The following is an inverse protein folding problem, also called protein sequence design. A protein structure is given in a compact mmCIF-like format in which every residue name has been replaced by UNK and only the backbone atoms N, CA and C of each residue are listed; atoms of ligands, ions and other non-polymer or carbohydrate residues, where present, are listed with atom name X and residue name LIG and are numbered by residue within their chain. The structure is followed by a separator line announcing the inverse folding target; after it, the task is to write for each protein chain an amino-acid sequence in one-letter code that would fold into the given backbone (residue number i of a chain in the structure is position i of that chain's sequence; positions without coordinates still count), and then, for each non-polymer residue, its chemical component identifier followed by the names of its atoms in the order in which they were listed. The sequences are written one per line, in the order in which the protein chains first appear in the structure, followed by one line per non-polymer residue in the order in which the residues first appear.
data_IF_379677854718
#
_entry.id   IF_379677854718
#
_cell.length_a   1.000
_cell.length_b   1.000
_cell.length_c   1.000
_cell.angle_alpha   90.00
_cell.angle_beta   90.00
_cell.angle_gamma   90.00
#
_symmetry.space_group_name_H-M   'P 1'
#
loop_
_entity.id
_entity.type
_entity.pdbx_description
1 polymer ?
#
# COMPACT_ATOMS: atom_id res chain seq x y z
N UNK A 1 -12.68 -3.39 17.59
CA UNK A 1 -11.63 -4.50 17.38
C UNK A 1 -11.87 -4.84 16.01
N UNK A 2 -13.15 -4.89 15.17
CA UNK A 2 -13.51 -5.67 14.18
C UNK A 2 -12.82 -4.99 12.88
N UNK A 3 -12.82 -3.49 12.98
CA UNK A 3 -12.98 -3.12 11.28
C UNK A 3 -11.34 -2.69 11.26
N UNK A 4 -10.52 -3.00 11.77
CA UNK A 4 -9.05 -2.71 11.55
C UNK A 4 -8.22 -3.94 10.92
N UNK A 5 -8.84 -5.10 11.67
CA UNK A 5 -8.72 -6.23 10.64
C UNK A 5 -9.52 -6.51 9.53
N UNK A 6 -10.71 -6.34 9.25
CA UNK A 6 -11.26 -6.34 8.08
C UNK A 6 -11.19 -5.14 7.00
N UNK A 7 -10.08 -4.30 7.50
CA UNK A 7 -9.86 -3.37 6.36
C UNK A 7 -8.76 -3.56 6.30
N UNK A 8 -7.20 -4.18 7.04
CA UNK A 8 -5.97 -4.99 6.73
C UNK A 8 -6.46 -6.39 6.00
N UNK A 9 -7.59 -7.30 5.74
CA UNK A 9 -7.74 -8.42 4.95
C UNK A 9 -8.26 -8.11 3.89
N UNK A 10 -9.26 -7.13 3.82
CA UNK A 10 -10.16 -6.45 2.40
C UNK A 10 -8.56 -5.89 1.52
N UNK A 11 -8.04 -5.20 2.17
CA UNK A 11 -5.92 -4.91 1.09
C UNK A 11 -5.38 -5.93 0.80
N UNK A 12 -5.43 -6.92 1.79
CA UNK A 12 -4.77 -7.96 1.61
C UNK A 12 -5.23 -8.77 0.15
N UNK A 13 -6.81 -9.26 0.28
CA UNK A 13 -7.13 -9.85 -0.48
C UNK A 13 -7.61 -9.88 -1.92
N UNK A 14 -7.72 -7.98 -2.19
CA UNK A 14 -7.92 -7.51 -3.11
C UNK A 14 -6.26 -6.93 -3.68
N UNK A 15 -4.92 -7.95 -3.37
CA UNK A 15 -3.85 -7.77 -4.13
C UNK A 15 -3.44 -7.62 -5.50
N UNK A 16 -3.86 -8.61 -6.07
CA UNK A 16 -4.23 -8.63 -6.96
C UNK A 16 -5.33 -8.10 -8.31
N UNK A 17 -5.83 -6.89 -7.58
CA UNK A 17 -7.50 -6.22 -8.15
C UNK A 17 -6.73 -4.52 -7.64
N UNK A 18 -6.41 -4.43 -8.79
CA UNK A 18 -6.20 -3.26 -9.31
C UNK A 18 -7.70 -1.96 -9.35
N UNK A 19 -8.39 -2.71 -9.78
CA UNK A 19 -9.79 -1.76 -9.97
C UNK A 19 -10.56 -1.69 -8.69
N UNK A 20 -11.57 -0.11 -8.73
CA UNK A 20 -11.84 0.31 -7.81
C UNK A 20 -11.25 1.76 -7.16
N UNK A 21 -11.68 1.93 -6.29
CA UNK A 21 -11.47 2.86 -4.99
C UNK A 21 -10.62 2.37 -3.95
N UNK A 22 -9.90 2.90 -3.35
CA UNK A 22 -9.45 3.22 -1.59
C UNK A 22 -9.62 3.93 -0.95
N UNK A 23 -10.52 4.56 -0.08
CA UNK A 23 -10.76 5.95 0.94
C UNK A 23 -9.14 6.08 1.78
N UNK A 24 -9.08 7.70 2.29
CA UNK A 24 -7.59 7.75 2.49
C UNK A 24 -7.71 6.76 3.96
N UNK A 25 -8.70 7.10 4.77
CA UNK A 25 -8.64 6.07 6.40
C UNK A 25 -7.80 4.90 6.26
N UNK A 26 -8.89 4.30 5.42
CA UNK A 26 -8.19 2.51 4.71
C UNK A 26 -6.70 2.59 4.04
N UNK A 27 -6.35 3.06 3.58
CA UNK A 27 -5.38 3.22 2.31
C UNK A 27 -4.11 3.74 3.95
N UNK A 28 -4.42 4.78 4.65
CA UNK A 28 -3.73 4.93 5.57
C UNK A 28 -3.07 3.72 6.78
N UNK A 29 -4.28 2.97 7.08
CA UNK A 29 -4.23 2.07 8.26
C UNK A 29 -3.65 0.65 7.27
N UNK A 30 -3.45 0.53 6.52
CA UNK A 30 -3.21 -0.43 5.65
C UNK A 30 -1.16 -0.11 5.32
N UNK A 31 -1.19 1.20 4.90
CA UNK A 31 0.43 1.74 5.26
C UNK A 31 0.86 1.42 6.33
N UNK A 32 0.58 1.83 7.23
CA UNK A 32 1.12 1.51 8.60
C UNK A 32 0.85 0.26 8.86
N UNK A 33 0.23 -0.61 8.84
CA UNK A 33 0.59 -2.04 8.94
C UNK A 33 1.48 -2.82 7.81
N UNK A 34 1.45 -2.32 6.84
CA UNK A 34 2.74 -2.77 6.29
C UNK A 34 3.79 -2.43 6.63
N UNK A 35 3.90 -1.01 7.12
CA UNK A 35 5.32 -0.70 7.35
C UNK A 35 5.84 -1.27 8.83
N UNK A 36 4.73 -1.42 9.51
CA UNK A 36 5.17 -2.01 10.83
C UNK A 36 5.39 -3.31 10.76
N UNK A 37 4.83 -4.44 9.79
CA UNK A 37 5.08 -5.51 9.37
C UNK A 37 6.61 -5.76 8.97
N UNK A 38 6.81 -5.11 7.90
CA UNK A 38 7.96 -4.69 6.85
C UNK A 38 9.35 -4.86 8.24
N UNK A 39 9.26 -3.91 8.62
CA UNK A 39 9.78 -3.32 10.20
C UNK A 39 10.16 -4.45 10.75
N UNK A 40 9.42 -4.89 11.51
CA UNK A 40 9.33 -6.25 12.18
C UNK A 40 9.81 -7.42 11.53
N UNK A 41 9.75 -7.64 10.08
CA UNK A 41 10.55 -8.91 9.64
C UNK A 41 11.79 -8.43 9.46
N UNK A 42 12.89 -7.19 9.32
CA UNK A 42 13.70 -6.50 9.63
C UNK A 42 13.92 -6.73 10.75
N UNK A 43 14.00 -6.66 11.62
CA UNK A 43 14.16 -7.03 12.95
C UNK A 43 14.41 -8.24 13.31
N UNK A 44 13.59 -9.10 12.83
CA UNK A 44 13.71 -10.95 13.19
C UNK A 44 14.38 -11.89 11.82
N UNK A 45 14.54 -11.39 11.09
CA UNK A 45 15.16 -12.00 9.70
C UNK A 45 15.72 -11.83 8.76
N UNK A 46 16.45 -10.31 9.05
CA UNK A 46 17.57 -9.42 8.02
C UNK A 46 18.64 -9.20 9.13
N UNK A 47 19.69 -9.95 9.21
CA UNK A 47 21.25 -10.01 9.95
C UNK A 47 22.30 -8.98 9.20
N UNK A 48 23.17 -8.36 9.45
CA UNK A 48 23.97 -7.67 8.94
C UNK A 48 24.33 -8.20 7.18
N UNK A 49 24.32 -10.34 7.01
CA UNK A 49 24.40 -11.12 6.33
C UNK A 49 23.07 -11.45 5.47
N UNK A 50 22.07 -11.26 5.84
CA UNK A 50 21.09 -11.98 5.37
C UNK A 50 20.24 -10.44 4.37
N UNK A 51 19.97 -11.39 2.78
CA UNK A 51 19.57 -10.41 2.19
C UNK A 51 17.97 -10.89 2.03
N UNK A 52 16.84 -9.73 1.89
CA UNK A 52 15.76 -9.49 1.77
C UNK A 52 15.21 -10.97 0.48
N UNK A 53 14.52 -12.06 1.06
CA UNK A 53 14.20 -12.91 -0.37
C UNK A 53 13.46 -11.62 -1.33
N UNK A 54 12.93 -12.28 -2.55
CA UNK A 54 12.54 -11.70 -3.23
C UNK A 54 10.94 -12.15 -3.37
N UNK A 55 10.66 -13.22 -2.37
CA UNK A 55 9.29 -13.63 -1.86
C UNK A 55 8.95 -12.84 -1.13
N UNK A 56 9.84 -12.25 0.14
CA UNK A 56 9.25 -11.84 1.23
C UNK A 56 8.97 -10.10 0.28
N UNK A 57 10.12 -9.36 -0.44
CA UNK A 57 9.47 -8.33 -0.99
C UNK A 57 8.38 -7.99 -1.26
N UNK A 58 8.05 -8.96 -2.46
CA UNK A 58 6.81 -9.42 -3.30
C UNK A 58 5.84 -9.40 -2.32
N UNK A 59 5.60 -10.15 -0.84
CA UNK A 59 5.12 -10.06 -0.07
C UNK A 59 4.56 -8.60 0.74
N UNK A 60 5.54 -7.92 0.24
CA UNK A 60 5.51 -6.80 1.40
C UNK A 60 4.92 -5.43 0.20
N UNK A 61 5.12 -5.62 -1.05
CA UNK A 61 5.23 -4.38 -2.12
C UNK A 61 3.78 -4.70 -2.32
N UNK A 62 3.57 -5.99 -2.96
CA UNK A 62 2.40 -6.03 -4.13
C UNK A 62 0.99 -5.28 -3.70
N UNK A 63 0.53 -5.70 -1.70
CA UNK A 63 -0.85 -5.17 -1.27
C UNK A 63 -0.62 -3.90 -1.62
N UNK A 64 0.74 -3.41 -1.24
CA UNK A 64 0.45 -1.91 -1.12
C UNK A 64 0.37 -0.93 -2.35
N UNK A 65 1.17 -1.38 -3.06
CA UNK A 65 1.24 -1.30 -4.47
C UNK A 65 -0.34 -0.77 -5.30
N UNK A 66 -1.04 -2.39 -5.25
CA UNK A 66 -2.67 -2.35 -5.49
C UNK A 66 -3.53 -1.60 -4.24
N UNK A 67 -3.01 -1.34 -3.41
CA UNK A 67 -3.76 -0.24 -2.68
C UNK A 67 -3.34 0.91 -2.95
N UNK A 68 -2.33 1.58 -3.19
CA UNK A 68 -1.74 2.88 -3.68
C UNK A 68 -2.73 2.65 -4.98
N UNK A 69 -2.51 2.29 -6.01
CA UNK A 69 -3.78 1.95 -7.08
C UNK A 69 -4.69 2.80 -7.61
N UNK A 70 -5.42 2.00 -6.08
CA UNK A 70 -6.80 2.07 -5.93
C UNK A 70 -6.58 3.45 -5.05
N UNK A 71 -6.26 4.20 -4.03
CA UNK A 71 -6.03 5.50 -3.67
C UNK A 71 -5.87 6.66 -5.04
N UNK A 72 -5.37 6.10 -5.94
CA UNK A 72 -4.95 7.56 -6.92
C UNK A 72 -6.27 7.33 -7.94
N UNK A 73 -6.64 6.12 -7.83
CA UNK A 73 -7.95 6.16 -9.00
C UNK A 73 -8.93 7.44 -7.86
N UNK A 74 -9.07 6.89 -6.78
CA UNK A 74 -10.18 7.70 -5.63
C UNK A 74 -10.17 8.85 -5.75
N UNK A 75 -8.75 9.62 -5.54
CA UNK A 75 -7.95 10.53 -5.34
C UNK A 75 -8.40 11.54 -6.61
N UNK A 76 -8.83 10.40 -8.34
CA UNK A 76 -9.24 11.07 -8.98
C UNK A 76 -7.74 11.64 -10.11
N UNK A 77 -6.37 11.27 -9.67
CA UNK A 77 -5.07 11.31 -10.00
C UNK A 77 -5.11 10.18 -11.53
N UNK A 78 -4.49 10.80 -12.73
CA UNK A 78 -4.26 10.35 -13.79
C UNK A 78 -3.68 9.10 -13.88
N UNK A 79 -4.11 8.01 -14.82
CA UNK A 79 -3.04 6.85 -14.68
C UNK A 79 -1.73 6.98 -14.90
N UNK A 80 -0.68 7.61 -15.26
CA UNK A 80 0.85 8.43 -15.36
C UNK A 80 1.11 8.31 -14.21
N UNK A 81 0.49 9.02 -12.77
CA UNK A 81 0.98 8.64 -11.72
C UNK A 81 0.91 7.60 -10.79
N UNK A 82 0.33 6.07 -11.70
CA UNK A 82 0.57 4.93 -11.13
C UNK A 82 2.13 4.65 -11.84
N UNK A 83 2.72 5.02 -12.75
CA UNK A 83 4.08 5.05 -13.34
C UNK A 83 5.16 5.63 -12.12
N UNK A 84 4.96 6.56 -11.37
CA UNK A 84 5.71 6.88 -10.23
C UNK A 84 5.77 6.24 -9.24
N UNK A 85 4.59 5.34 -8.80
CA UNK A 85 4.40 4.46 -7.65
C UNK A 85 5.71 3.36 -8.06
N UNK A 86 6.22 2.60 -9.13
CA UNK A 86 7.14 1.95 -9.40
C UNK A 86 8.64 2.56 -9.82
N UNK A 87 9.16 3.94 -10.07
CA UNK A 87 9.95 4.65 -10.01
C UNK A 87 10.44 5.41 -8.66
N UNK A 88 9.40 5.55 -8.11
CA UNK A 88 9.59 6.56 -6.32
C UNK A 88 8.59 6.21 -5.68
N UNK A 89 8.44 4.95 -5.02
CA UNK A 89 7.42 4.40 -3.87
C UNK A 89 8.00 5.34 -2.86
N UNK A 90 9.34 5.43 -2.65
CA UNK A 90 9.21 6.24 -0.62
C UNK A 90 8.24 7.72 -1.25
N UNK A 91 8.30 8.28 -2.32
CA UNK A 91 7.59 9.33 -2.34
C UNK A 91 6.27 9.66 -2.07
N UNK A 92 5.87 8.64 -3.17
CA UNK A 92 4.73 8.66 -3.69
C UNK A 92 3.55 7.83 -2.53
N UNK A 93 4.01 6.99 -1.67
CA UNK A 93 3.30 6.22 -1.19
C UNK A 93 2.83 7.21 0.03
N UNK A 94 3.75 8.55 0.17
CA UNK A 94 3.10 9.06 1.93
C UNK A 94 2.66 10.24 0.83
N UNK A 95 2.94 10.70 -0.21
CA UNK A 95 2.41 11.22 -0.70
C UNK A 95 0.40 11.20 -0.81
N UNK A 96 0.05 10.22 -1.32
CA UNK A 96 -1.29 9.82 -1.76
C UNK A 96 -2.09 9.93 -0.07
N UNK A 97 -1.48 10.36 0.91
CA UNK A 97 -2.66 10.33 2.13
C UNK A 97 -3.00 11.95 2.15
N UNK A 98 -2.61 12.89 1.77
CA UNK A 98 -2.67 14.26 1.32
C UNK A 98 -4.17 14.60 0.68
N UNK A 99 -4.20 13.66 -1.16
CA UNK A 99 -5.14 14.13 -1.42
C UNK A 99 -6.80 13.59 -1.02
N UNK A 100 -7.46 14.76 -1.00
CA UNK A 100 -9.13 14.42 -0.65
C UNK A 100 -9.72 13.49 -1.92
N UNK A 101 -10.64 12.32 -0.74
CA UNK A 101 -11.46 11.38 -2.01
C UNK A 101 -12.29 12.42 -2.93
N UNK A 102 -12.26 12.20 -4.71
CA UNK A 102 -13.46 13.04 -5.30
C UNK A 102 -14.87 12.20 -4.71
N UNK A 103 -15.67 13.52 -5.40
CA UNK A 103 -16.74 13.55 -4.52
C UNK A 103 -17.14 12.63 -5.75
N UNK A 104 -18.84 11.79 -5.76
CA UNK A 104 -19.23 11.06 -6.70
C UNK A 104 -20.24 12.26 -7.38
N UNK A 105 -19.68 12.05 -8.84
CA UNK A 105 -20.45 13.66 -9.68
C UNK A 105 -21.38 11.82 -10.26
#
# INVERSE_FOLDING_TARGET
MNSLLQIIKSCLLRTFNYQGREGRTRYFIFLLFQLVWFCSYLQWFTGPEHEISLTALLLFILPVFSCGVRRINDAGYSRGVIVLLLVAPYLLFPFLLFPRSREKT
#
